data_IF_693915973156
#
_entry.id   IF_693915973156
#
_cell.length_a   1.000
_cell.length_b   1.000
_cell.length_c   1.000
_cell.angle_alpha   90.00
_cell.angle_beta   90.00
_cell.angle_gamma   90.00
#
_symmetry.space_group_name_H-M   'P 1'
#
loop_
_entity.id
_entity.type
_entity.pdbx_description
1 polymer ?
#
# COMPACT_ATOMS: atom_id res chain seq x y z
N UNK A 1 10.02 9.19 -3.44
CA UNK A 1 9.00 10.42 -3.56
C UNK A 1 8.65 10.53 -4.76
N UNK A 2 9.19 10.27 -6.05
CA UNK A 2 9.02 9.91 -7.34
C UNK A 2 8.22 9.11 -7.75
N UNK A 3 8.49 7.55 -7.18
CA UNK A 3 7.68 6.65 -7.60
C UNK A 3 5.84 6.36 -6.75
N UNK A 4 5.59 6.86 -5.75
CA UNK A 4 4.27 7.61 -5.43
C UNK A 4 3.71 8.29 -6.41
N UNK A 5 4.77 9.80 -6.59
CA UNK A 5 3.75 10.15 -7.82
C UNK A 5 3.44 9.30 -9.17
N UNK A 6 4.47 8.87 -9.87
CA UNK A 6 4.09 7.63 -10.68
C UNK A 6 3.22 6.82 -10.51
N UNK A 7 2.64 6.32 -9.27
CA UNK A 7 1.76 5.68 -9.34
C UNK A 7 0.14 6.28 -8.85
N UNK A 8 0.24 7.65 -8.41
CA UNK A 8 -1.12 8.58 -8.92
C UNK A 8 -1.45 8.76 -10.12
N UNK A 9 -0.17 9.17 -10.79
CA UNK A 9 -0.57 9.64 -12.56
C UNK A 9 -0.91 8.36 -12.87
N UNK A 10 -0.35 7.16 -12.77
CA UNK A 10 -0.90 5.91 -13.24
C UNK A 10 -2.51 5.31 -12.85
N UNK A 11 -2.70 5.76 -11.45
CA UNK A 11 -4.38 5.35 -10.98
C UNK A 11 -4.91 6.66 -12.01
N UNK A 12 -4.69 8.09 -12.13
CA UNK A 12 -5.25 8.75 -12.33
C UNK A 12 -5.60 8.77 -14.38
N UNK A 13 -4.80 7.73 -15.07
CA UNK A 13 -4.88 7.34 -16.42
C UNK A 13 -5.82 6.09 -16.57
N UNK A 14 -5.90 5.51 -15.67
CA UNK A 14 -6.82 4.22 -15.59
C UNK A 14 -8.02 4.44 -16.02
N UNK A 15 -8.41 3.37 -16.46
CA UNK A 15 -10.20 3.63 -16.82
C UNK A 15 -10.73 2.54 -15.99
N UNK A 16 -12.11 2.56 -15.09
CA UNK A 16 -12.86 1.67 -14.36
C UNK A 16 -13.48 0.71 -15.58
N UNK A 17 -13.48 -0.67 -14.62
CA UNK A 17 -12.73 -1.52 -13.41
C UNK A 17 -11.32 -1.33 -13.97
N UNK A 18 -10.60 -1.54 -12.62
CA UNK A 18 -9.15 -2.19 -12.49
C UNK A 18 -9.13 -2.41 -11.18
N UNK A 19 -7.72 -3.45 -10.88
CA UNK A 19 -7.17 -3.80 -9.77
C UNK A 19 -5.96 -3.56 -9.84
N UNK A 20 -5.49 -2.71 -8.81
CA UNK A 20 -3.86 -2.20 -8.84
C UNK A 20 -3.02 -3.73 -7.58
N UNK A 21 -2.66 -4.83 -8.19
CA UNK A 21 -1.70 -5.52 -7.27
C UNK A 21 -0.23 -5.13 -7.04
N UNK A 22 0.51 -5.26 -6.14
CA UNK A 22 1.95 -5.11 -6.19
C UNK A 22 2.45 -5.32 -4.27
N UNK A 23 3.93 -5.42 -4.56
CA UNK A 23 4.35 -5.27 -3.18
C UNK A 23 4.97 -4.17 -3.29
N UNK A 24 4.44 -3.22 -1.93
CA UNK A 24 4.68 -1.45 -1.77
C UNK A 24 5.72 -1.40 -1.11
N UNK A 25 5.85 -2.61 -0.18
CA UNK A 25 7.46 -2.41 0.99
C UNK A 25 6.67 -1.02 2.11
N UNK A 26 5.52 -1.26 2.50
CA UNK A 26 4.87 -0.23 2.88
C UNK A 26 3.99 -0.55 4.03
N UNK A 27 3.53 -0.29 5.12
CA UNK A 27 2.74 -0.39 6.34
C UNK A 27 1.84 0.40 6.72
N UNK A 28 0.63 -0.28 6.94
CA UNK A 28 -0.78 0.61 7.07
C UNK A 28 -1.56 -0.05 7.89
N UNK A 29 -2.95 0.18 8.67
CA UNK A 29 -3.95 -0.63 9.27
C UNK A 29 -4.54 -1.21 8.13
N UNK A 30 -4.89 0.04 7.07
CA UNK A 30 -5.60 -0.11 6.35
C UNK A 30 -5.82 -1.31 5.45
N UNK A 31 -4.30 -1.87 5.28
CA UNK A 31 -4.35 -3.52 4.95
C UNK A 31 -3.68 -4.69 5.83
N UNK A 32 -3.83 -3.97 7.63
CA UNK A 32 -3.97 -5.14 8.41
C UNK A 32 -2.40 -5.50 9.08
N UNK A 33 -1.61 -4.33 8.73
CA UNK A 33 -0.29 -3.59 9.41
C UNK A 33 -0.58 -3.10 10.89
N UNK A 34 0.58 -3.88 11.79
CA UNK A 34 0.12 -2.94 13.26
C UNK A 34 0.40 -1.63 13.20
N UNK A 35 1.31 -0.87 12.52
CA UNK A 35 2.15 0.12 12.15
C UNK A 35 1.73 0.81 11.15
N UNK A 36 2.03 2.04 11.12
CA UNK A 36 2.13 3.06 9.88
C UNK A 36 3.48 3.40 9.53
N UNK A 37 3.85 3.11 8.09
CA UNK A 37 5.03 3.75 7.65
C UNK A 37 4.94 4.94 6.77
N UNK A 38 6.01 5.89 6.98
CA UNK A 38 5.98 7.11 6.34
C UNK A 38 5.17 6.90 4.24
N UNK A 39 6.16 5.70 4.24
CA UNK A 39 5.22 5.35 2.95
C UNK A 39 3.55 4.90 2.54
N UNK A 40 3.14 3.84 3.82
CA UNK A 40 1.99 3.81 4.12
C UNK A 40 1.05 5.14 3.92
N UNK A 41 1.41 5.68 4.90
CA UNK A 41 0.40 7.14 5.05
C UNK A 41 0.57 7.80 3.91
N UNK A 42 1.02 7.71 2.87
CA UNK A 42 1.70 8.27 1.41
C UNK A 42 0.39 7.74 0.89
N UNK A 43 0.60 6.51 0.59
CA UNK A 43 -0.19 5.59 -0.05
C UNK A 43 -2.01 5.55 0.35
N UNK A 44 -2.25 5.83 1.35
CA UNK A 44 -3.24 5.88 2.16
C UNK A 44 -3.86 7.17 1.73
N UNK A 45 -3.19 7.97 1.72
CA UNK A 45 -3.32 9.52 1.22
C UNK A 45 -4.51 9.64 -0.28
N UNK A 46 -3.19 8.83 -1.56
CA UNK A 46 -3.67 8.28 -2.82
C UNK A 46 -4.66 7.64 -2.93
N UNK A 47 -5.11 7.00 -1.96
CA UNK A 47 -6.02 5.51 -2.21
C UNK A 47 -7.56 6.33 -2.17
N UNK A 48 -7.19 7.58 -1.03
CA UNK A 48 -8.80 8.19 -0.20
C UNK A 48 -8.79 9.01 -1.15
N UNK A 49 -7.65 10.11 -1.94
CA UNK A 49 -7.79 10.87 -2.69
C UNK A 49 -8.79 10.54 -4.11
N UNK A 50 -8.52 9.44 -4.69
CA UNK A 50 -8.71 8.82 -5.49
C UNK A 50 -9.87 7.65 -5.52
N UNK A 51 -10.34 7.76 -4.44
CA UNK A 51 -11.52 7.13 -4.47
C UNK A 51 -11.60 5.44 -4.34
N UNK A 52 -10.49 4.86 -3.78
CA UNK A 52 -10.30 3.37 -3.82
C UNK A 52 -10.07 2.77 -3.05
N UNK A 53 -10.56 1.58 -2.81
CA UNK A 53 -10.66 0.63 -2.62
C UNK A 53 -9.70 -0.11 -2.03
N UNK A 54 -9.37 -0.67 -0.52
CA UNK A 54 -8.73 -1.54 -0.16
C UNK A 54 -9.42 -3.59 0.10
N UNK A 55 -8.69 -3.96 -0.62
CA UNK A 55 -9.47 -5.55 -0.81
C UNK A 55 -8.48 -6.42 -0.10
N UNK A 56 -7.18 -6.37 1.08
CA UNK A 56 -6.55 -6.76 1.61
C UNK A 56 -7.80 -7.24 3.15
N UNK A 57 -7.10 -8.04 3.46
CA UNK A 57 -8.18 -8.73 4.65
C UNK A 57 -7.43 -9.11 5.70
N UNK A 58 -6.38 -8.37 5.86
CA UNK A 58 -5.80 -8.59 7.09
C UNK A 58 -4.36 -9.53 7.51
N UNK A 59 -4.49 -10.60 7.07
CA UNK A 59 -3.08 -11.36 7.45
C UNK A 59 -1.95 -11.19 6.92
N UNK A 60 -0.87 -11.39 7.49
CA UNK A 60 0.58 -10.77 7.20
C UNK A 60 0.92 -11.58 5.64
N UNK A 61 1.04 -11.02 4.44
CA UNK A 61 1.72 -11.01 3.23
C UNK A 61 3.01 -11.69 2.95
N UNK A 62 4.38 -10.89 4.19
CA UNK A 62 5.26 -11.52 4.47
C UNK A 62 5.75 -11.86 6.12
N UNK A 63 6.63 -13.02 6.09
CA UNK A 63 6.95 -13.39 7.08
C UNK A 63 8.38 -13.72 6.88
N UNK A 64 8.91 -12.87 8.27
CA UNK A 64 10.40 -12.76 8.48
C UNK A 64 10.71 -14.06 9.11
N UNK A 65 12.05 -15.07 7.95
CA UNK A 65 12.32 -16.16 9.01
C UNK A 65 13.40 -15.98 10.76
N UNK A 66 12.89 -16.74 11.33
CA UNK A 66 13.56 -16.78 13.10
C UNK A 66 14.80 -16.14 13.06
N UNK A 67 15.35 -15.19 13.14
CA UNK A 67 16.70 -14.71 14.01
C UNK A 67 16.61 -13.37 13.20
N UNK A 68 16.26 -12.50 12.55
CA UNK A 68 16.60 -11.28 12.29
C UNK A 68 15.92 -10.05 12.79
N UNK A 69 16.51 -9.64 13.42
CA UNK A 69 16.04 -7.95 14.28
C UNK A 69 16.23 -6.77 13.68
N UNK A 70 15.21 -6.35 12.85
CA UNK A 70 15.34 -5.15 12.55
C UNK A 70 13.87 -4.89 11.68
N UNK A 71 12.79 -4.57 12.25
CA UNK A 71 11.44 -3.97 12.63
C UNK A 71 11.50 -3.44 14.18
#
# INVERSE_FOLDING_TARGET
TTDLQRLEGLIASLDAPYILCGDFNAHSPTWGSSHTSKRGSMLDSILTSNNRCVLNDGPPTFLKGDGCNSC
#
